data_IF_476059427508
#
_entry.id   IF_476059427508
#
_cell.length_a   1.000
_cell.length_b   1.000
_cell.length_c   1.000
_cell.angle_alpha   90.00
_cell.angle_beta   90.00
_cell.angle_gamma   90.00
#
_symmetry.space_group_name_H-M   'P 1'
#
loop_
_entity.id
_entity.type
_entity.pdbx_description
1 polymer ?
#
# COMPACT_ATOMS: atom_id res chain seq x y z
N UNK A 1 -60.08 -15.15 -10.44
CA UNK A 1 -59.54 -13.80 -10.45
C UNK A 1 -58.13 -13.72 -9.95
N UNK A 2 -57.33 -12.82 -11.28
CA UNK A 2 -55.64 -13.01 -10.75
C UNK A 2 -55.29 -12.25 -9.99
N UNK A 3 -54.30 -11.58 -9.31
CA UNK A 3 -52.85 -11.68 -9.85
C UNK A 3 -51.98 -12.24 -9.06
N UNK A 4 -51.03 -12.45 -10.18
CA UNK A 4 -49.47 -12.51 -9.70
C UNK A 4 -48.64 -11.21 -9.47
N UNK A 5 -47.69 -11.07 -8.63
CA UNK A 5 -47.07 -9.95 -8.97
C UNK A 5 -45.55 -10.03 -9.54
N UNK A 6 -45.48 -9.73 -10.39
CA UNK A 6 -44.22 -9.61 -10.75
C UNK A 6 -43.72 -8.62 -10.00
N UNK A 7 -42.13 -8.10 -10.02
CA UNK A 7 -41.09 -8.05 -10.38
C UNK A 7 -39.75 -8.07 -10.30
N UNK A 8 -38.90 -8.49 -10.51
CA UNK A 8 -37.10 -7.77 -9.83
C UNK A 8 -36.91 -6.64 -10.11
N UNK A 9 -35.80 -5.54 -9.40
CA UNK A 9 -35.13 -4.57 -9.81
C UNK A 9 -34.44 -4.23 -8.48
N UNK A 10 -33.06 -4.45 -8.76
CA UNK A 10 -32.24 -2.94 -7.87
C UNK A 10 -31.16 -2.99 -8.32
N UNK A 11 -30.74 -2.38 -9.22
CA UNK A 11 -29.58 -1.64 -10.18
C UNK A 11 -28.21 -2.09 -9.53
N UNK A 12 -26.69 -1.69 -9.95
CA UNK A 12 -25.43 -1.88 -9.87
C UNK A 12 -25.47 -0.17 -9.58
N UNK A 13 -25.26 0.43 -8.35
CA UNK A 13 -24.43 1.28 -7.86
C UNK A 13 -23.20 1.80 -9.01
N UNK A 14 -23.40 2.54 -9.46
CA UNK A 14 -22.17 3.09 -10.06
C UNK A 14 -21.94 4.47 -9.22
N UNK A 15 -20.35 4.08 -8.64
CA UNK A 15 -19.30 4.33 -8.12
C UNK A 15 -19.09 6.37 -8.84
N UNK A 16 -18.77 7.23 -8.18
CA UNK A 16 -18.04 8.25 -8.50
C UNK A 16 -16.83 8.26 -8.41
N UNK A 17 -16.20 8.20 -9.81
CA UNK A 17 -14.53 8.50 -10.03
C UNK A 17 -14.07 9.69 -9.32
N UNK A 18 -14.06 10.06 -8.26
CA UNK A 18 -13.51 11.66 -7.41
C UNK A 18 -11.15 11.19 -7.71
N UNK A 19 -11.38 11.84 -8.84
CA UNK A 19 -10.41 12.19 -9.38
C UNK A 19 -9.12 13.18 -8.63
N UNK A 20 -8.10 12.50 -8.28
CA UNK A 20 -6.99 13.55 -7.35
C UNK A 20 -6.19 14.27 -8.41
N UNK A 21 -5.97 15.50 -8.17
CA UNK A 21 -5.44 16.19 -8.49
C UNK A 21 -4.97 17.43 -7.61
N UNK A 22 -3.44 16.61 -6.66
CA UNK A 22 -2.84 17.99 -6.18
C UNK A 22 -1.61 17.59 -6.82
N UNK A 23 -1.24 18.68 -7.22
CA UNK A 23 0.24 19.05 -7.83
C UNK A 23 1.57 18.92 -6.74
N UNK A 24 2.25 18.24 -6.93
CA UNK A 24 3.41 18.62 -5.99
C UNK A 24 4.50 19.46 -6.63
N UNK A 25 4.62 20.76 -5.81
CA UNK A 25 6.03 21.73 -6.67
C UNK A 25 7.60 20.95 -6.20
N UNK A 26 8.24 21.16 -7.36
CA UNK A 26 9.47 20.37 -6.97
C UNK A 26 10.81 21.42 -6.10
N UNK A 27 10.55 20.86 -5.06
CA UNK A 27 11.77 21.32 -3.99
C UNK A 27 12.75 20.61 -4.49
N UNK A 28 13.52 21.01 -4.53
CA UNK A 28 15.34 20.68 -4.95
C UNK A 28 15.50 19.06 -3.71
N UNK A 29 15.46 17.72 -4.16
CA UNK A 29 15.82 16.44 -4.15
C UNK A 29 17.36 16.19 -3.32
N UNK A 30 17.46 16.65 -2.32
CA UNK A 30 18.59 16.19 -1.66
C UNK A 30 18.95 15.00 -2.10
N UNK A 31 19.63 14.36 -2.58
CA UNK A 31 20.29 13.18 -3.25
C UNK A 31 19.72 11.88 -2.41
N UNK A 32 19.04 11.12 -1.89
CA UNK A 32 18.85 10.38 -1.16
C UNK A 32 19.66 9.01 -1.39
N UNK A 33 19.95 8.54 -0.94
CA UNK A 33 20.88 6.85 -1.23
C UNK A 33 20.45 5.90 -2.38
N UNK A 34 21.09 6.13 -3.46
CA UNK A 34 20.42 5.71 -4.65
C UNK A 34 20.10 3.92 -4.58
N UNK A 35 18.73 3.44 -4.02
CA UNK A 35 19.07 2.32 -4.45
C UNK A 35 19.48 1.50 -5.69
N UNK A 36 19.36 0.45 -5.61
CA UNK A 36 20.39 0.29 -6.95
C UNK A 36 19.32 0.28 -8.30
N UNK A 37 20.08 0.58 -9.61
CA UNK A 37 19.33 1.09 -10.39
C UNK A 37 18.99 -0.23 -11.08
N UNK A 38 17.46 -1.08 -10.96
CA UNK A 38 16.74 -1.98 -11.47
C UNK A 38 15.80 -2.68 -10.77
N UNK A 39 16.09 -2.50 -9.53
CA UNK A 39 15.03 -3.28 -8.29
C UNK A 39 13.56 -2.22 -8.20
N UNK A 40 12.51 -2.08 -8.65
CA UNK A 40 10.96 -1.90 -8.43
C UNK A 40 10.86 -2.35 -7.24
N UNK A 41 11.06 -2.26 -6.15
CA UNK A 41 10.49 -2.82 -4.85
C UNK A 41 9.18 -1.74 -4.40
N UNK A 42 8.25 -2.51 -4.58
CA UNK A 42 6.87 -2.29 -4.21
C UNK A 42 6.69 -2.53 -2.89
N UNK A 43 5.46 -2.30 -1.92
CA UNK A 43 5.26 -2.68 -0.66
C UNK A 43 4.21 -3.91 -1.25
N UNK A 44 4.27 -4.41 0.04
CA UNK A 44 3.05 -5.78 -0.72
C UNK A 44 1.97 -5.30 -0.30
N UNK A 45 1.17 -5.53 -1.68
CA UNK A 45 -0.46 -5.28 -1.98
C UNK A 45 -1.20 -5.83 -1.03
N UNK A 46 -1.97 -4.95 0.35
CA UNK A 46 -2.80 -5.20 0.97
C UNK A 46 -2.41 -5.67 2.35
N UNK A 47 -1.07 -5.57 2.55
CA UNK A 47 -0.44 -6.04 4.08
C UNK A 47 -0.86 -4.91 4.48
N UNK A 48 -1.11 -5.26 6.15
CA UNK A 48 -1.38 -4.23 7.22
C UNK A 48 -0.69 -4.85 8.36
N UNK A 49 -0.37 -3.55 9.57
CA UNK A 49 0.20 -4.27 10.54
C UNK A 49 -0.68 -5.53 11.31
N UNK A 50 -0.38 -5.70 13.08
CA UNK A 50 -1.42 -6.17 13.92
C UNK A 50 -3.01 -5.05 14.03
N UNK A 51 -2.55 -4.12 13.58
CA UNK A 51 -3.53 -2.73 14.28
C UNK A 51 -4.39 -2.15 12.83
N UNK A 52 -4.21 -2.31 11.49
CA UNK A 52 -4.71 -2.12 10.58
C UNK A 52 -3.69 -0.74 10.00
N UNK A 53 -2.73 -0.83 10.20
CA UNK A 53 -1.82 0.40 9.96
C UNK A 53 -1.43 -0.67 8.27
N UNK A 54 -1.25 0.49 7.56
CA UNK A 54 -0.08 -0.14 5.99
C UNK A 54 0.94 0.75 6.22
N UNK A 55 1.87 0.63 4.91
CA UNK A 55 3.00 0.67 4.73
C UNK A 55 3.30 2.63 5.09
N UNK A 56 2.69 3.06 4.40
CA UNK A 56 2.17 4.83 4.89
C UNK A 56 2.31 5.45 5.97
N UNK A 57 2.02 4.65 6.48
CA UNK A 57 2.07 4.80 8.45
C UNK A 57 3.94 4.99 8.55
N UNK A 58 4.60 3.79 8.08
CA UNK A 58 5.74 3.48 8.44
C UNK A 58 6.49 4.50 7.59
N UNK A 59 5.97 5.01 6.38
CA UNK A 59 7.09 5.86 5.96
C UNK A 59 6.76 7.24 6.59
N UNK A 60 5.64 7.53 7.31
CA UNK A 60 5.67 9.00 7.71
C UNK A 60 5.89 8.98 9.35
N UNK A 61 6.19 7.03 9.69
CA UNK A 61 6.16 8.07 11.36
C UNK A 61 7.67 7.27 12.18
N UNK A 62 8.67 6.78 10.71
CA UNK A 62 9.18 5.97 11.02
C UNK A 62 10.53 6.73 10.50
N UNK A 63 11.69 5.85 9.95
CA UNK A 63 13.07 6.64 9.53
C UNK A 63 12.96 5.05 8.08
N UNK A 64 13.80 5.80 6.81
CA UNK A 64 14.03 4.63 6.17
C UNK A 64 14.58 3.61 6.65
N UNK A 65 14.41 2.39 6.46
CA UNK A 65 14.80 1.22 6.67
C UNK A 65 14.00 0.87 7.71
N UNK A 66 13.12 1.71 8.62
CA UNK A 66 12.31 1.65 9.78
C UNK A 66 13.06 0.78 10.73
N UNK A 67 13.77 1.60 11.22
CA UNK A 67 14.72 1.41 12.55
C UNK A 67 14.04 1.06 13.93
N UNK A 68 12.87 2.02 14.16
CA UNK A 68 12.20 1.54 15.47
C UNK A 68 11.07 0.77 15.03
N UNK A 69 10.41 0.69 14.12
CA UNK A 69 9.19 -0.04 14.03
C UNK A 69 8.93 -1.59 12.98
N UNK A 70 9.84 -1.45 12.74
CA UNK A 70 10.16 -2.50 11.05
C UNK A 70 10.13 -3.82 11.78
N UNK A 71 10.32 -4.42 13.09
CA UNK A 71 10.35 -5.60 13.64
C UNK A 71 8.93 -5.38 14.34
N UNK A 72 8.66 -4.49 14.33
CA UNK A 72 7.32 -4.76 15.53
C UNK A 72 5.63 -4.89 14.79
N UNK A 73 4.52 -5.14 15.78
CA UNK A 73 3.30 -5.50 15.22
C UNK A 73 3.30 -5.79 13.43
N UNK A 74 4.14 -7.21 13.65
CA UNK A 74 3.65 -8.15 12.16
C UNK A 74 2.66 -8.56 12.37
N UNK A 75 2.10 -8.67 11.01
CA UNK A 75 1.02 -8.87 10.19
C UNK A 75 0.02 -10.19 11.49
N UNK A 76 -0.96 -10.53 12.01
CA UNK A 76 -1.05 -11.48 12.52
C UNK A 76 -1.40 -12.77 12.21
N UNK A 77 -1.99 -12.94 10.44
CA UNK A 77 -2.08 -13.48 9.65
C UNK A 77 -0.99 -14.39 8.99
N UNK A 78 -0.23 -12.89 8.01
CA UNK A 78 1.21 -13.90 7.45
C UNK A 78 1.96 -13.51 7.78
N UNK A 79 2.14 -13.44 9.52
CA UNK A 79 3.30 -13.16 9.88
C UNK A 79 4.54 -12.46 10.00
N UNK A 80 4.14 -11.53 8.69
CA UNK A 80 5.03 -10.50 8.22
C UNK A 80 4.95 -9.53 8.61
N UNK A 81 6.49 -8.56 8.89
CA UNK A 81 6.69 -7.59 10.09
C UNK A 81 6.92 -6.50 8.65
N UNK A 82 6.97 -4.78 9.28
CA UNK A 82 6.57 -3.99 8.29
C UNK A 82 7.80 -4.18 7.52
N UNK A 83 9.22 -4.90 7.97
CA UNK A 83 10.40 -4.20 7.58
C UNK A 83 10.69 -5.44 6.16
N UNK A 84 9.37 -6.34 6.53
CA UNK A 84 9.77 -7.14 5.50
C UNK A 84 8.78 -6.97 4.27
N UNK A 85 7.83 -6.35 4.18
CA UNK A 85 6.38 -6.04 3.76
C UNK A 85 6.52 -4.78 3.12
N UNK A 86 7.43 -3.75 3.88
CA UNK A 86 6.89 -2.42 3.34
C UNK A 86 8.60 -2.00 2.90
N UNK A 87 8.57 -1.41 1.52
CA UNK A 87 9.71 -1.07 0.67
C UNK A 87 10.86 0.09 1.24
N UNK A 88 9.86 0.91 1.79
CA UNK A 88 10.83 2.27 2.50
C UNK A 88 11.46 1.37 3.75
N UNK A 89 10.84 0.22 4.32
CA UNK A 89 11.74 -0.67 5.19
C UNK A 89 13.12 -1.29 4.77
N UNK A 90 13.12 -1.12 3.70
CA UNK A 90 14.05 -2.51 3.26
C UNK A 90 13.89 -3.40 2.21
N UNK A 91 12.32 -3.76 2.51
CA UNK A 91 11.54 -4.91 2.42
C UNK A 91 10.71 -4.73 0.98
N UNK A 92 9.48 -5.19 1.26
CA UNK A 92 8.47 -5.69 -0.09
C UNK A 92 8.80 -6.73 -0.72
N UNK A 93 8.11 -6.22 -2.33
CA UNK A 93 8.29 -6.96 -2.90
C UNK A 93 9.16 -6.85 -4.39
N UNK A 94 10.45 -7.07 -4.40
CA UNK A 94 11.80 -6.95 -5.45
C UNK A 94 10.94 -7.73 -6.41
N UNK A 95 10.28 -6.69 -7.36
CA UNK A 95 10.53 -6.83 -8.83
C UNK A 95 11.59 -6.94 -9.48
N UNK A 96 12.63 -7.85 -9.47
CA UNK A 96 13.49 -8.08 -10.00
C UNK A 96 13.26 -8.24 -11.48
N UNK A 97 13.87 -7.09 -12.28
CA UNK A 97 13.19 -6.99 -13.99
C UNK A 97 15.08 -7.99 -14.31
N UNK A 98 14.27 -9.19 -14.46
CA UNK A 98 15.55 -9.81 -15.63
C UNK A 98 15.85 -9.06 -16.47
N UNK A 99 17.43 -8.86 -16.45
CA UNK A 99 17.60 -7.98 -17.82
C UNK A 99 18.26 -9.64 -18.87
#
# INVERSE_FOLDING_TARGET
>A
TSAPTSAPTSAPTSAPTLSTTSTPSPSPATLSPTSPPGTTCNDMAGWTDSYGDECDWYERHDREGCPYFGQYWANPVTKITPSEACCWCGGGSVSMKAS
#
